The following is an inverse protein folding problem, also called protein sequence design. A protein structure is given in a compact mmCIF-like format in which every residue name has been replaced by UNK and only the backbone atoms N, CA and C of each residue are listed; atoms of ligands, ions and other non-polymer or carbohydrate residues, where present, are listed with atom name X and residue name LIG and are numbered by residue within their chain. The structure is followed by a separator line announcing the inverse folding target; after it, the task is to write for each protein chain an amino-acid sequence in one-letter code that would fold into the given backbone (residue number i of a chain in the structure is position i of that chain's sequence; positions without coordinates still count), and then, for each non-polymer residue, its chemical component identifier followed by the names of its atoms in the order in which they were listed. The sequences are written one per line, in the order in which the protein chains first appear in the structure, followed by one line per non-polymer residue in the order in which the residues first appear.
data_IF_885106580352
#
_entry.id   IF_885106580352
#
_cell.length_a   1.000
_cell.length_b   1.000
_cell.length_c   1.000
_cell.angle_alpha   90.00
_cell.angle_beta   90.00
_cell.angle_gamma   90.00
#
_symmetry.space_group_name_H-M   'P 1'
#
loop_
_entity.id
_entity.type
_entity.pdbx_description
1 polymer ?
#
# COMPACT_ATOMS: atom_id res chain seq x y z
N UNK A 1 -27.57 -4.67 -27.88
CA UNK A 1 -26.71 -5.36 -27.05
C UNK A 1 -27.02 -4.45 -25.49
N UNK A 2 -27.59 -4.97 -24.51
CA UNK A 2 -27.18 -4.08 -23.52
C UNK A 2 -26.18 -4.59 -22.78
N UNK A 3 -25.45 -3.91 -22.84
CA UNK A 3 -23.93 -4.10 -21.79
C UNK A 3 -23.81 -3.74 -20.39
N UNK A 4 -23.75 -5.02 -19.85
CA UNK A 4 -24.41 -4.90 -18.29
C UNK A 4 -22.86 -4.45 -18.48
N UNK A 5 -23.25 -3.13 -17.16
CA UNK A 5 -22.19 -2.51 -16.48
C UNK A 5 -21.36 -3.10 -15.48
N UNK A 6 -19.82 -2.83 -15.74
CA UNK A 6 -18.68 -3.46 -14.78
C UNK A 6 -19.14 -3.70 -13.43
N UNK A 7 -18.41 -4.65 -12.31
CA UNK A 7 -18.19 -4.39 -10.87
C UNK A 7 -17.90 -3.02 -10.28
N UNK A 8 -18.51 -2.58 -9.45
CA UNK A 8 -18.18 -1.10 -8.68
C UNK A 8 -16.44 -1.51 -8.26
N UNK A 9 -16.31 -2.45 -7.29
CA UNK A 9 -15.18 -3.00 -6.66
C UNK A 9 -14.18 -3.77 -7.52
N UNK A 10 -13.82 -3.25 -9.13
CA UNK A 10 -13.15 -3.98 -9.37
C UNK A 10 -11.25 -3.45 -9.48
N UNK A 11 -11.32 -2.55 -8.82
CA UNK A 11 -9.99 -2.04 -8.36
C UNK A 11 -9.76 -1.94 -7.23
N UNK A 12 -8.36 -2.05 -6.97
CA UNK A 12 -7.62 -2.03 -5.80
C UNK A 12 -6.80 -0.26 -5.72
N UNK A 13 -7.16 0.05 -4.21
CA UNK A 13 -6.21 1.20 -3.98
C UNK A 13 -4.82 1.14 -3.74
N UNK A 14 -3.94 1.42 -4.91
CA UNK A 14 -3.11 1.97 -5.20
C UNK A 14 -1.79 1.69 -3.58
N UNK A 15 -2.41 2.53 -2.89
CA UNK A 15 -1.42 2.56 -1.30
C UNK A 15 -1.78 1.23 -1.01
N UNK A 16 -3.25 1.14 -0.84
CA UNK A 16 -2.76 -0.80 -0.08
C UNK A 16 -2.76 -1.51 -0.57
N UNK A 17 -2.09 -2.10 -1.98
CA UNK A 17 -2.22 -2.78 -2.75
C UNK A 17 0.06 -2.71 -2.51
N UNK A 18 0.16 -1.45 -2.97
CA UNK A 18 1.56 -1.35 -2.14
C UNK A 18 2.32 -1.88 -0.58
N UNK A 19 1.19 -1.31 0.17
CA UNK A 19 1.11 -1.76 1.59
C UNK A 19 1.62 -3.74 1.86
N UNK A 20 0.71 -4.26 0.42
CA UNK A 20 0.44 -5.91 0.74
C UNK A 20 1.68 -6.60 -0.26
N UNK A 21 2.41 -5.64 -0.92
CA UNK A 21 2.95 -6.18 -1.86
C UNK A 21 4.58 -5.95 -0.45
N UNK A 22 4.63 -5.64 0.39
CA UNK A 22 5.66 -5.12 0.95
C UNK A 22 5.36 -6.20 1.82
N UNK A 23 4.50 -6.91 2.29
CA UNK A 23 3.94 -7.36 3.06
C UNK A 23 4.58 -9.00 2.73
N UNK A 24 4.55 -9.05 1.56
CA UNK A 24 5.28 -10.38 0.92
C UNK A 24 7.01 -10.06 0.93
N UNK A 25 7.16 -9.06 1.04
CA UNK A 25 8.82 -9.10 1.24
C UNK A 25 9.26 -9.45 2.90
N UNK A 26 7.66 -8.79 3.60
CA UNK A 26 8.57 -9.68 4.83
C UNK A 26 8.07 -10.68 5.24
N UNK A 27 7.55 -11.70 4.65
CA UNK A 27 7.30 -12.68 4.70
C UNK A 27 8.57 -13.54 4.24
N UNK A 28 9.57 -13.00 3.04
CA UNK A 28 10.42 -13.73 2.71
C UNK A 28 11.42 -13.56 4.23
N UNK A 29 11.13 -12.53 4.36
CA UNK A 29 12.45 -12.32 6.29
C UNK A 29 12.22 -13.34 7.16
N UNK A 30 10.72 -13.91 6.68
CA UNK A 30 9.84 -14.71 7.78
C UNK A 30 10.59 -16.37 7.81
N UNK A 31 10.20 -16.79 6.51
CA UNK A 31 10.91 -18.32 5.28
C UNK A 31 11.98 -18.92 6.36
N UNK A 32 12.39 -19.46 7.37
CA UNK A 32 12.97 -19.87 7.75
C UNK A 32 13.52 -21.01 7.20
N UNK A 33 12.54 -22.07 6.54
CA UNK A 33 12.53 -23.15 5.53
C UNK A 33 13.31 -23.10 4.75
N UNK A 34 13.20 -22.38 3.58
CA UNK A 34 13.49 -21.72 2.10
C UNK A 34 14.67 -21.07 2.26
N UNK A 35 14.67 -19.52 3.04
CA UNK A 35 15.58 -18.66 2.60
C UNK A 35 16.70 -18.71 4.31
N UNK A 36 18.19 -18.81 3.88
CA UNK A 36 19.38 -18.72 4.87
C UNK A 36 18.79 -17.47 5.39
N UNK A 37 19.70 -17.54 6.94
CA UNK A 37 19.66 -16.13 7.84
C UNK A 37 19.77 -15.27 7.29
N UNK A 38 21.05 -15.05 6.64
CA UNK A 38 21.37 -13.95 5.97
C UNK A 38 20.56 -13.13 5.66
N UNK A 39 19.90 -13.64 3.94
CA UNK A 39 18.99 -13.19 2.93
C UNK A 39 17.74 -12.81 3.65
N UNK A 40 17.38 -13.94 4.94
CA UNK A 40 16.30 -12.98 5.69
C UNK A 40 16.77 -11.52 6.11
N UNK A 41 18.08 -11.38 6.63
CA UNK A 41 18.26 -10.49 6.93
C UNK A 41 18.25 -9.00 5.96
N UNK A 42 18.44 -9.40 4.86
CA UNK A 42 18.66 -8.55 4.07
C UNK A 42 17.50 -8.39 3.42
N UNK A 43 16.26 -9.33 3.46
CA UNK A 43 14.79 -8.87 2.97
C UNK A 43 13.65 -7.74 4.19
N UNK A 44 14.81 -8.03 5.32
CA UNK A 44 14.34 -6.79 6.61
C UNK A 44 14.71 -5.66 6.04
N UNK A 45 15.94 -5.42 6.14
CA UNK A 45 16.75 -4.80 5.15
C UNK A 45 15.96 -3.66 3.97
N UNK A 46 15.31 -4.43 3.15
CA UNK A 46 14.71 -4.26 2.19
C UNK A 46 13.46 -3.75 2.23
N UNK A 47 12.61 -4.56 3.31
CA UNK A 47 11.43 -4.09 3.71
C UNK A 47 11.33 -2.81 4.27
N UNK A 48 12.05 -2.44 5.96
CA UNK A 48 12.50 -1.07 6.08
C UNK A 48 12.69 -0.41 5.30
N UNK A 49 13.54 -0.23 4.20
CA UNK A 49 13.71 0.83 3.25
C UNK A 49 12.79 0.95 2.32
N UNK A 50 11.83 0.59 1.80
CA UNK A 50 10.84 0.46 1.20
C UNK A 50 9.81 1.09 1.94
N UNK A 51 9.29 0.89 3.06
CA UNK A 51 8.37 1.19 4.33
C UNK A 51 8.84 3.14 4.37
N UNK A 52 10.18 3.11 4.65
CA UNK A 52 10.46 4.13 4.40
C UNK A 52 10.14 5.39 3.47
N UNK A 53 10.35 5.06 2.23
CA UNK A 53 10.15 5.61 1.09
C UNK A 53 8.48 5.80 1.01
N UNK A 54 7.89 4.60 1.36
CA UNK A 54 6.10 4.83 1.30
C UNK A 54 5.65 6.03 2.09
N UNK A 55 6.39 6.10 3.53
CA UNK A 55 6.05 7.48 4.08
C UNK A 55 6.30 8.48 3.65
N UNK A 56 7.63 9.03 3.59
CA UNK A 56 7.94 9.68 2.77
C UNK A 56 8.02 10.33 1.59
N UNK A 57 7.16 9.54 0.56
CA UNK A 57 6.91 10.23 -0.64
C UNK A 57 5.18 9.79 -0.27
N UNK A 58 4.32 8.69 -0.23
CA UNK A 58 3.31 8.17 -0.77
C UNK A 58 2.04 9.13 0.28
N UNK A 59 2.80 8.62 1.80
CA UNK A 59 1.91 9.38 3.17
C UNK A 59 1.82 10.89 2.76
N UNK A 60 2.97 11.13 2.39
CA UNK A 60 3.15 13.07 2.67
C UNK A 60 2.57 13.28 1.42
N UNK A 61 2.56 12.81 0.23
CA UNK A 61 1.25 13.15 -0.79
C UNK A 61 0.10 13.17 -0.66
N UNK A 62 -0.32 12.14 0.32
CA UNK A 62 -1.71 11.80 0.44
C UNK A 62 -1.90 13.04 1.93
N UNK A 63 -1.54 13.38 2.45
CA UNK A 63 -1.58 14.42 3.57
C UNK A 63 -1.64 15.96 2.75
N UNK A 64 -0.86 15.82 1.84
CA UNK A 64 -0.71 17.52 1.00
C UNK A 64 -2.14 17.34 0.07
N UNK A 65 -2.80 16.08 -0.50
CA UNK A 65 -3.92 16.38 -1.05
C UNK A 65 -4.94 16.48 -0.16
N UNK A 66 -5.26 16.23 0.84
CA UNK A 66 -6.09 16.40 2.18
C UNK A 66 -5.81 18.12 2.49
N UNK A 67 -4.43 18.42 2.67
CA UNK A 67 -4.30 19.59 3.21
C UNK A 67 -4.53 21.17 2.27
N UNK A 68 -4.74 19.98 1.11
CA UNK A 68 -5.07 21.29 -0.32
C UNK A 68 -6.75 21.24 -0.33
N UNK A 69 -7.54 20.33 0.27
CA UNK A 69 -8.88 20.18 0.22
C UNK A 69 -9.40 19.38 -0.91
N UNK A 70 -8.75 18.25 -1.80
CA UNK A 70 -8.75 18.10 -2.66
C UNK A 70 -9.50 16.45 -2.29
N UNK A 71 -10.87 16.60 -2.46
CA UNK A 71 -12.02 15.58 -2.87
C UNK A 71 -11.99 14.99 -3.23
N UNK A 72 -11.18 14.20 -4.12
CA UNK A 72 -11.03 13.10 -5.16
C UNK A 72 -10.84 12.19 -4.59
N UNK A 73 -12.00 11.03 -4.68
CA UNK A 73 -12.31 9.63 -4.64
C UNK A 73 -10.79 9.11 -5.07
N UNK A 74 -10.23 7.64 -4.82
CA UNK A 74 -9.73 7.03 -4.87
C UNK A 74 -10.62 6.45 -6.47
N UNK A 75 -9.84 5.26 -7.46
CA UNK A 75 -10.26 4.58 -8.41
C UNK A 75 -11.07 3.39 -7.21
N UNK A 76 -10.77 3.07 -6.41
CA UNK A 76 -11.45 2.19 -4.99
C UNK A 76 -12.73 2.53 -4.73
N UNK A 77 -12.97 4.45 -5.20
CA UNK A 77 -13.90 4.68 -4.38
C UNK A 77 -14.15 5.64 -2.72
N UNK A 78 -12.59 5.50 -2.54
CA UNK A 78 -12.02 6.05 -0.58
C UNK A 78 -12.12 7.25 -1.13
N UNK A 79 -12.64 8.14 -0.08
CA UNK A 79 -11.89 9.36 0.08
C UNK A 79 -10.48 9.87 0.37
N UNK A 80 -10.08 10.52 0.09
CA UNK A 80 -7.79 10.74 1.05
C UNK A 80 -8.08 10.53 2.41
N UNK A 81 -9.32 11.02 2.89
CA UNK A 81 -9.19 10.94 4.65
C UNK A 81 -9.51 9.73 5.01
N UNK A 82 -10.27 8.77 4.43
CA UNK A 82 -10.68 7.42 4.87
C UNK A 82 -9.33 6.84 4.80
N UNK A 83 -8.88 6.65 3.66
CA UNK A 83 -7.46 5.81 3.05
C UNK A 83 -6.64 6.08 3.65
N UNK A 84 -5.87 7.46 4.41
CA UNK A 84 -5.27 7.55 5.19
C UNK A 84 -5.06 7.16 6.72
N UNK A 85 -6.98 6.95 6.87
CA UNK A 85 -6.90 6.34 8.54
C UNK A 85 -6.56 4.70 8.18
N UNK A 86 -7.17 4.24 7.22
CA UNK A 86 -6.81 3.05 6.75
C UNK A 86 -5.27 2.68 6.55
N UNK A 87 -4.44 3.47 6.11
CA UNK A 87 -3.11 3.42 5.76
C UNK A 87 -2.08 3.04 7.07
N UNK A 88 -2.77 3.81 8.32
CA UNK A 88 -1.97 4.40 9.62
C UNK A 88 -2.58 3.01 10.20
N UNK A 89 -3.21 2.02 9.86
CA UNK A 89 -4.45 1.45 10.79
C UNK A 89 -3.87 -0.12 11.02
N UNK A 90 -3.15 -0.20 9.30
CA UNK A 90 -2.44 -1.33 8.91
C UNK A 90 -0.81 -1.27 9.90
#
# INVERSE_FOLDING_TARGET
MTETPLPADRYLDRELSWLAFNDRVLDQARDARRIPLIERAKFLAIFSSNLDEFFMVRIAGLKRRIAAGVAVPTVAGKMPGELHTELLDR
#
